data_IF_073736372464
#
_entry.id   IF_073736372464
#
_cell.length_a   1.000
_cell.length_b   1.000
_cell.length_c   1.000
_cell.angle_alpha   90.00
_cell.angle_beta   90.00
_cell.angle_gamma   90.00
#
_symmetry.space_group_name_H-M   'P 1'
#
loop_
_entity.id
_entity.type
_entity.pdbx_description
1 polymer ?
#
# COMPACT_ATOMS: atom_id res chain seq x y z
N UNK A 1 17.57 4.33 14.21
CA UNK A 1 16.46 4.98 13.21
C UNK A 1 15.83 4.18 12.31
N UNK A 2 14.79 3.78 12.43
CA UNK A 2 13.63 2.87 11.58
C UNK A 2 12.67 3.35 11.11
N UNK A 3 12.48 3.28 9.61
CA UNK A 3 11.29 3.80 8.93
C UNK A 3 10.63 2.57 9.17
N UNK A 4 9.14 3.11 9.54
CA UNK A 4 7.91 1.92 8.87
C UNK A 4 7.97 1.69 7.92
N UNK A 5 7.66 0.48 7.34
CA UNK A 5 7.80 0.31 5.80
C UNK A 5 6.43 -1.03 5.63
N UNK A 6 5.72 -0.95 5.08
CA UNK A 6 4.60 -1.79 4.65
C UNK A 6 4.82 -2.26 3.58
N UNK A 7 4.51 -3.73 3.24
CA UNK A 7 4.83 -4.42 2.21
C UNK A 7 4.20 -5.77 1.85
N UNK A 8 2.58 -5.78 1.66
CA UNK A 8 1.55 -6.44 1.67
C UNK A 8 1.90 -7.37 0.91
N UNK A 9 1.95 -8.80 1.11
CA UNK A 9 2.27 -9.93 0.77
C UNK A 9 0.93 -10.60 0.36
N UNK A 10 0.57 -11.83 -0.61
CA UNK A 10 -0.43 -12.68 -0.48
C UNK A 10 0.49 -14.22 -0.62
N UNK A 11 -0.45 -14.96 0.54
CA UNK A 11 -0.39 -16.39 0.57
C UNK A 11 -0.57 -16.88 -0.92
N UNK A 12 -0.36 -17.36 -1.99
CA UNK A 12 -0.59 -18.02 -3.25
C UNK A 12 -0.41 -19.70 -2.98
N UNK A 13 -1.45 -20.39 -3.31
CA UNK A 13 -1.03 -22.04 -3.70
C UNK A 13 -0.38 -22.32 -4.65
N UNK A 14 0.06 -23.00 -5.00
CA UNK A 14 0.81 -23.04 -6.41
C UNK A 14 0.40 -24.39 -6.70
N UNK A 15 -0.58 -23.94 -8.03
CA UNK A 15 -1.52 -25.12 -8.17
C UNK A 15 -0.89 -26.36 -8.66
N UNK A 16 0.62 -26.68 -9.34
CA UNK A 16 1.14 -27.31 -9.95
C UNK A 16 2.40 -28.15 -8.29
N UNK A 17 2.61 -27.63 -7.58
CA UNK A 17 3.39 -28.03 -6.69
C UNK A 17 2.28 -28.38 -5.31
N UNK A 18 1.34 -27.72 -4.80
CA UNK A 18 0.87 -27.69 -3.73
C UNK A 18 1.51 -26.53 -2.63
N UNK A 19 2.64 -26.46 -2.99
CA UNK A 19 3.50 -25.44 -2.33
C UNK A 19 3.18 -23.76 -1.95
N UNK A 20 2.79 -23.62 -0.44
CA UNK A 20 2.54 -22.30 -0.32
C UNK A 20 3.85 -20.98 -0.44
N UNK A 21 3.31 -20.00 -1.72
CA UNK A 21 4.60 -18.93 -1.64
C UNK A 21 3.67 -17.70 -1.53
N UNK A 22 5.06 -17.70 -0.98
CA UNK A 22 4.65 -15.49 -0.21
C UNK A 22 4.53 -14.59 -2.01
N UNK A 23 3.72 -14.09 -2.44
CA UNK A 23 3.70 -12.87 -3.52
C UNK A 23 3.23 -12.04 -3.03
N UNK A 24 4.32 -10.73 -2.97
CA UNK A 24 4.01 -9.09 -3.47
C UNK A 24 2.47 -8.67 -3.68
N UNK A 25 1.74 -8.44 -3.36
CA UNK A 25 0.53 -8.13 -3.73
C UNK A 25 0.56 -6.42 -4.37
N UNK A 26 1.13 -5.94 -4.11
CA UNK A 26 2.01 -4.64 -5.49
C UNK A 26 3.65 -4.88 -5.57
N UNK A 27 3.27 -5.69 -6.69
CA UNK A 27 5.53 -5.92 -6.65
C UNK A 27 5.64 -5.16 -7.32
N UNK A 28 6.97 -4.58 -6.88
CA UNK A 28 7.89 -3.54 -7.10
C UNK A 28 7.38 -2.38 -6.47
N UNK A 29 6.40 -2.22 -4.78
CA UNK A 29 6.18 -1.31 -4.59
C UNK A 29 6.17 -1.38 -3.14
N UNK A 30 6.64 -0.55 -2.32
CA UNK A 30 7.17 -0.33 -0.97
C UNK A 30 6.26 0.91 -0.11
N UNK A 31 5.17 0.69 0.65
CA UNK A 31 4.78 1.53 1.49
C UNK A 31 5.94 1.92 2.35
N UNK A 32 6.19 3.41 2.76
CA UNK A 32 7.10 3.62 4.25
C UNK A 32 6.30 5.13 4.75
N UNK A 33 6.34 4.65 5.96
CA UNK A 33 5.90 5.83 6.88
C UNK A 33 7.43 7.02 7.21
N UNK A 34 7.14 7.93 6.94
CA UNK A 34 8.06 8.46 7.09
C UNK A 34 7.81 10.38 6.90
N UNK A 35 8.17 11.05 8.10
CA UNK A 35 8.54 12.67 8.06
C UNK A 35 9.44 13.02 7.47
N UNK A 36 8.34 13.91 6.20
CA UNK A 36 9.59 14.21 5.17
C UNK A 36 9.55 16.20 5.48
N UNK A 37 9.39 16.26 7.12
CA UNK A 37 10.43 17.27 7.81
C UNK A 37 11.54 17.02 8.18
N UNK A 38 12.04 15.75 8.66
CA UNK A 38 12.65 14.98 9.67
C UNK A 38 13.74 14.30 8.48
N UNK A 39 13.20 13.86 7.25
CA UNK A 39 13.76 12.96 6.30
C UNK A 39 14.04 13.69 4.98
N UNK A 40 15.09 14.21 4.09
CA UNK A 40 15.18 14.62 2.91
C UNK A 40 14.74 13.86 1.97
N UNK A 41 14.13 14.21 1.00
CA UNK A 41 13.83 12.80 -0.15
C UNK A 41 14.99 11.70 -1.22
N UNK A 42 16.13 13.04 -1.10
CA UNK A 42 16.93 12.65 -1.80
C UNK A 42 17.26 11.32 -0.62
N UNK A 43 17.22 10.96 0.27
CA UNK A 43 17.24 9.43 1.28
C UNK A 43 17.07 8.46 0.47
N UNK A 44 15.71 8.52 -0.05
CA UNK A 44 15.08 7.60 -1.18
C UNK A 44 15.40 7.29 -2.18
N UNK A 45 15.81 8.58 -2.77
CA UNK A 45 16.49 8.66 -4.44
C UNK A 45 17.83 7.60 -4.33
N UNK A 46 18.60 7.52 -3.59
CA UNK A 46 19.71 7.18 -3.15
C UNK A 46 19.58 5.62 -2.02
N UNK A 47 18.52 4.90 -2.58
CA UNK A 47 18.45 3.73 -2.16
C UNK A 47 18.47 2.25 -3.24
N UNK A 48 20.14 1.98 -3.20
CA UNK A 48 19.94 0.78 -3.92
C UNK A 48 18.96 -0.14 -4.39
N UNK A 49 18.58 -0.85 -5.61
CA UNK A 49 17.49 -1.29 -6.14
C UNK A 49 16.02 -0.63 -6.25
N UNK A 50 16.15 0.94 -6.00
CA UNK A 50 14.75 1.06 -5.73
C UNK A 50 14.66 2.38 -7.06
N UNK A 51 13.35 2.47 -7.89
CA UNK A 51 13.34 3.45 -8.95
C UNK A 51 13.34 5.05 -7.81
N UNK A 52 12.87 5.33 -6.57
CA UNK A 52 12.68 6.13 -5.97
C UNK A 52 11.32 6.20 -5.48
N UNK A 53 10.67 7.35 -5.12
CA UNK A 53 9.52 7.71 -4.78
C UNK A 53 8.48 7.60 -5.57
N UNK A 54 7.30 7.38 -5.26
CA UNK A 54 6.43 7.75 -6.38
C UNK A 54 6.17 9.37 -6.07
N UNK A 55 6.19 10.00 -7.47
CA UNK A 55 5.89 11.54 -7.55
C UNK A 55 4.57 11.34 -8.34
N UNK A 56 3.44 12.54 -7.91
CA UNK A 56 2.86 12.85 -8.71
C UNK A 56 2.99 14.46 -8.74
N UNK A 57 2.95 15.14 -9.99
CA UNK A 57 3.08 16.93 -10.21
C UNK A 57 4.51 17.23 -9.63
N UNK A 58 5.51 16.53 -9.36
CA UNK A 58 6.90 17.26 -8.27
C UNK A 58 6.43 16.83 -7.08
N UNK A 59 5.32 16.45 -6.53
CA UNK A 59 5.35 15.94 -5.03
C UNK A 59 5.19 14.30 -4.50
N UNK A 60 5.68 13.78 -3.73
CA UNK A 60 5.73 12.71 -3.22
C UNK A 60 4.17 11.87 -2.80
N UNK A 61 3.86 11.14 -3.56
CA UNK A 61 2.34 10.52 -3.49
C UNK A 61 2.40 10.14 -2.05
N UNK A 62 1.20 10.66 -1.35
CA UNK A 62 0.69 10.82 -0.35
C UNK A 62 -0.01 9.62 0.06
N UNK A 63 -0.03 8.18 1.06
CA UNK A 63 -0.98 7.52 1.17
C UNK A 63 -1.94 7.70 2.72
N UNK A 64 -2.95 7.94 2.24
CA UNK A 64 -3.81 7.90 3.48
C UNK A 64 -3.94 6.74 4.58
N UNK A 65 -3.51 6.68 5.85
CA UNK A 65 -3.88 6.06 7.04
C UNK A 65 -5.04 5.01 6.70
N UNK A 66 -6.38 5.55 6.01
CA UNK A 66 -7.28 4.48 5.97
C UNK A 66 -7.61 3.69 4.53
N UNK A 67 -6.60 3.83 3.97
CA UNK A 67 -6.40 3.11 2.46
C UNK A 67 -4.73 2.13 2.97
N UNK A 68 -4.17 2.42 3.83
CA UNK A 68 -3.12 1.31 4.54
C UNK A 68 -4.21 0.48 5.13
N UNK A 69 -5.10 0.59 6.23
CA UNK A 69 -6.04 0.05 6.87
C UNK A 69 -6.77 -1.04 5.90
N UNK A 70 -7.54 -0.34 4.78
CA UNK A 70 -8.48 -1.21 3.61
C UNK A 70 -7.38 -2.17 3.02
N UNK A 71 -6.42 -2.15 3.02
CA UNK A 71 -5.17 -2.65 2.32
C UNK A 71 -4.62 -3.88 3.40
N UNK A 72 -4.67 -3.97 4.78
CA UNK A 72 -4.17 -4.66 5.94
C UNK A 72 -5.26 -5.21 6.33
N UNK A 73 -6.71 -4.91 6.23
CA UNK A 73 -7.94 -5.69 6.05
C UNK A 73 -8.13 -6.68 5.19
N UNK A 74 -8.11 -5.95 3.70
CA UNK A 74 -8.10 -7.04 2.71
C UNK A 74 -7.05 -8.20 2.55
N UNK A 75 -5.88 -7.76 2.51
CA UNK A 75 -4.87 -8.73 2.70
C UNK A 75 -4.68 -9.62 4.13
N UNK A 76 -5.53 -9.62 4.91
CA UNK A 76 -5.30 -10.43 6.32
C UNK A 76 -6.86 -11.04 6.22
N UNK A 77 -7.56 -10.76 5.91
CA UNK A 77 -9.65 -11.37 5.11
C UNK A 77 -8.82 -12.61 3.78
N UNK A 78 -7.77 -12.51 2.88
CA UNK A 78 -7.20 -13.42 2.07
C UNK A 78 -5.68 -14.04 2.66
N UNK A 79 -5.45 -13.57 3.99
CA UNK A 79 -3.91 -13.75 4.59
C UNK A 79 -4.37 -14.83 5.91
N UNK A 80 -4.78 -15.95 6.04
CA UNK A 80 -4.60 -16.76 7.68
C UNK A 80 -3.17 -16.30 7.97
N UNK A 81 -2.71 -15.24 8.27
CA UNK A 81 -1.81 -14.82 9.30
C UNK A 81 -0.07 -15.58 8.42
N UNK A 82 -0.02 -14.18 8.07
CA UNK A 82 1.86 -13.60 8.92
C UNK A 82 1.90 -12.36 9.74
N UNK A 83 2.36 -11.91 10.81
CA UNK A 83 2.62 -11.07 11.18
C UNK A 83 3.77 -10.32 10.99
N UNK A 84 3.70 -9.07 10.03
CA UNK A 84 4.96 -8.37 10.14
C UNK A 84 4.85 -7.20 10.96
N UNK A 85 5.62 -7.36 12.29
CA UNK A 85 5.45 -6.30 13.24
C UNK A 85 4.40 -5.37 13.25
N UNK A 86 2.93 -5.52 13.72
CA UNK A 86 2.18 -4.37 13.78
C UNK A 86 1.97 -4.25 15.45
N UNK A 87 2.62 -2.74 15.02
CA UNK A 87 2.25 -1.95 16.26
C UNK A 87 1.28 -0.61 15.84
N UNK A 88 -0.09 -0.79 15.58
CA UNK A 88 -0.32 0.17 15.27
C UNK A 88 -1.59 0.48 16.38
N UNK A 89 -1.78 1.21 17.50
CA UNK A 89 -2.73 1.47 18.21
C UNK A 89 -4.14 1.46 17.70
N UNK A 90 -5.43 0.79 18.03
CA UNK A 90 -6.34 0.68 17.57
C UNK A 90 -7.26 1.41 18.12
N UNK A 91 -6.76 2.39 18.55
CA UNK A 91 -8.16 3.90 19.10
C UNK A 91 -8.66 4.79 18.01
N UNK A 92 -9.82 4.52 17.31
CA UNK A 92 -10.41 5.41 16.55
C UNK A 92 -10.91 4.22 15.01
N UNK A 93 -11.27 3.14 15.23
CA UNK A 93 -11.88 2.52 13.82
C UNK A 93 -13.26 2.20 14.20
N UNK A 94 -14.38 3.20 13.84
CA UNK A 94 -15.77 3.20 14.10
C UNK A 94 -16.45 3.71 12.78
N UNK A 95 -15.86 4.35 12.08
CA UNK A 95 -16.24 5.59 11.30
C UNK A 95 -16.10 5.16 9.68
N UNK A 96 -15.12 4.10 9.11
CA UNK A 96 -14.36 3.95 8.36
C UNK A 96 -15.22 2.92 7.32
N UNK A 97 -16.35 2.52 7.84
CA UNK A 97 -16.91 1.36 6.72
C UNK A 97 -17.08 1.82 5.25
N UNK A 98 -17.46 2.90 5.17
CA UNK A 98 -17.74 3.35 3.80
C UNK A 98 -16.97 3.90 2.88
N UNK A 99 -16.30 4.58 3.55
CA UNK A 99 -15.12 5.08 2.98
C UNK A 99 -13.89 3.95 2.30
N UNK A 100 -14.07 2.92 2.71
CA UNK A 100 -13.24 2.04 2.62
C UNK A 100 -13.57 0.97 1.41
N UNK A 101 -15.04 1.56 0.83
CA UNK A 101 -15.29 0.30 -0.24
C UNK A 101 -14.79 0.45 -1.28
N UNK A 102 -14.56 2.06 -1.15
CA UNK A 102 -13.84 2.66 -2.53
C UNK A 102 -12.71 1.91 -3.25
N UNK A 103 -11.71 1.46 -1.83
CA UNK A 103 -10.73 0.99 -2.01
C UNK A 103 -10.65 -0.63 -2.59
N UNK A 104 -11.82 -1.32 -2.61
CA UNK A 104 -11.56 -2.92 -2.69
C UNK A 104 -11.62 -3.05 -4.03
N UNK A 105 -11.56 -1.95 -5.00
CA UNK A 105 -12.17 -2.14 -6.74
C UNK A 105 -10.45 -2.54 -6.83
N UNK A 106 -9.51 -2.29 -6.49
CA UNK A 106 -8.49 -2.78 -7.28
C UNK A 106 -7.50 -3.49 -6.08
N UNK A 107 -8.19 -3.06 -4.77
CA UNK A 107 -7.74 -5.05 -3.86
C UNK A 107 -8.09 -6.14 -3.81
N UNK A 108 -9.22 -6.31 -5.25
CA UNK A 108 -9.30 -7.65 -5.60
C UNK A 108 -8.31 -9.09 -5.40
N UNK A 109 -8.38 -9.60 -5.35
CA UNK A 109 -7.48 -10.77 -5.34
C UNK A 109 -7.18 -11.34 -7.29
N UNK A 110 -8.46 -11.05 -7.18
CA UNK A 110 -8.67 -11.66 -9.08
C UNK A 110 -8.13 -10.89 -10.06
N UNK A 111 -7.55 -9.68 -9.48
CA UNK A 111 -7.44 -8.68 -10.76
C UNK A 111 -5.44 -9.50 -10.59
N UNK A 112 -5.14 -8.92 -11.90
CA UNK A 112 -3.96 -9.34 -12.23
C UNK A 112 -2.72 -8.21 -11.14
N UNK A 113 -1.66 -8.43 -11.13
CA UNK A 113 -0.71 -7.60 -9.95
C UNK A 113 -0.53 -6.40 -10.74
N UNK A 114 -0.64 -5.96 -12.35
CA UNK A 114 -0.81 -5.20 -12.81
C UNK A 114 -2.06 -4.05 -12.84
N UNK A 115 -2.83 -4.79 -13.54
CA UNK A 115 -4.34 -3.83 -12.44
C UNK A 115 -4.27 -3.42 -11.38
N UNK A 116 -4.19 -3.93 -10.35
CA UNK A 116 -3.67 -4.05 -8.92
C UNK A 116 -3.11 -2.67 -8.49
N UNK A 117 -1.42 -2.52 -9.69
CA UNK A 117 -0.70 -1.30 -9.67
C UNK A 117 -1.51 -0.16 -9.97
N UNK A 118 -1.93 -0.55 -11.62
CA UNK A 118 -2.37 0.84 -12.09
C UNK A 118 -3.82 0.88 -11.53
N UNK A 119 -4.69 0.26 -10.47
CA UNK A 119 -5.83 0.91 -9.82
C UNK A 119 -5.20 1.63 -8.64
N UNK A 120 -4.43 1.12 -7.90
CA UNK A 120 -3.50 2.15 -6.57
C UNK A 120 -3.13 3.41 -7.36
N UNK A 121 -2.39 3.33 -8.49
CA UNK A 121 -1.87 4.65 -8.83
C UNK A 121 -2.58 6.16 -9.16
N UNK A 122 -3.64 5.12 -9.96
CA UNK A 122 -4.39 6.12 -10.55
C UNK A 122 -5.37 7.10 -9.78
N UNK A 123 -5.74 5.93 -7.85
CA UNK A 123 -6.46 6.99 -6.71
C UNK A 123 -5.26 7.51 -6.03
N UNK A 124 -3.94 7.41 -6.34
CA UNK A 124 -2.99 8.08 -5.41
C UNK A 124 -2.65 9.19 -6.05
N UNK A 125 -3.23 9.07 -7.76
CA UNK A 125 -2.76 10.43 -8.40
C UNK A 125 -4.15 11.56 -8.07
N UNK A 126 -5.14 10.71 -7.63
CA UNK A 126 -6.67 11.63 -7.74
C UNK A 126 -6.44 12.23 -6.33
N UNK A 127 -6.10 11.42 -5.60
CA UNK A 127 -5.44 12.49 -4.25
C UNK A 127 -4.78 12.96 -3.67
N UNK A 128 -3.84 13.27 -4.58
CA UNK A 128 -2.34 14.07 -4.92
C UNK A 128 -2.97 15.09 -5.53
N UNK A 129 -3.62 14.98 -6.41
CA UNK A 129 -4.52 16.35 -7.24
C UNK A 129 -5.67 16.98 -6.23
N UNK A 130 -5.38 18.10 -5.66
CA UNK A 130 -5.98 18.76 -4.98
C UNK A 130 -7.99 18.94 -6.35
N UNK A 131 -8.26 18.47 -5.36
CA UNK A 131 -10.00 18.47 -6.28
C UNK A 131 -10.02 20.00 -6.27
N UNK A 132 -10.09 20.26 -8.02
CA UNK A 132 -10.24 21.79 -8.59
C UNK A 132 -11.17 22.31 -8.45
N UNK A 133 -12.01 22.65 -7.31
CA UNK A 133 -13.22 23.45 -7.26
C UNK A 133 -13.55 24.30 -8.46
N UNK A 134 -14.42 23.77 -9.09
CA UNK A 134 -15.04 24.61 -10.38
C UNK A 134 -16.60 24.12 -10.19
#
# INVERSE_FOLDING_TARGET
MGLEIYFPCSRLQNGRTGKLELRPYFPGYLFVRADLDQLSLSTFQWMPHTEGLVCFETRPAYVPDHLLLAMRQHVNDTLTSVPLQQQMNSDGIAGLDSELKDYDTFLNINLTSGERVSGLLKMLEGLSLPSASS
#
